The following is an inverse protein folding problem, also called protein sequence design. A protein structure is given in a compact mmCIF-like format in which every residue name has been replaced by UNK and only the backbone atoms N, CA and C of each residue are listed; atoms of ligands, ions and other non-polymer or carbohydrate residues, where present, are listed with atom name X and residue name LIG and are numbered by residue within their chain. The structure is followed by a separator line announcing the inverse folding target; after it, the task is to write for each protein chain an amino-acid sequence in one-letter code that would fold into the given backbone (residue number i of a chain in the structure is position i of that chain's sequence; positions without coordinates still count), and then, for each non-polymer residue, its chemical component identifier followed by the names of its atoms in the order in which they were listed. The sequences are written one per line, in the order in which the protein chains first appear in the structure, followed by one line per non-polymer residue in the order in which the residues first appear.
data_IF_561865117397
#
_entry.id   IF_561865117397
#
_cell.length_a   1.000
_cell.length_b   1.000
_cell.length_c   1.000
_cell.angle_alpha   90.00
_cell.angle_beta   90.00
_cell.angle_gamma   90.00
#
_symmetry.space_group_name_H-M   'P 1'
#
loop_
_entity.id
_entity.type
_entity.pdbx_description
1 polymer ?
#
# COMPACT_ATOMS: atom_id res chain seq x y z
N UNK A 1 0.57 26.54 15.66
CA UNK A 1 1.09 25.60 14.75
C UNK A 1 0.59 25.61 13.49
N UNK A 2 1.47 25.63 12.71
CA UNK A 2 0.54 25.68 11.05
C UNK A 2 1.22 24.60 10.36
N UNK A 3 0.11 23.93 9.68
CA UNK A 3 0.15 22.49 9.19
C UNK A 3 -0.11 22.73 7.54
N UNK A 4 0.73 22.19 6.89
CA UNK A 4 0.73 22.27 5.50
C UNK A 4 0.60 21.03 4.64
N UNK A 5 -0.36 20.80 4.33
CA UNK A 5 -1.44 20.05 2.96
C UNK A 5 -1.16 20.22 1.54
N UNK A 6 -0.33 19.62 1.17
CA UNK A 6 -0.01 19.70 -0.55
C UNK A 6 -1.41 19.47 -1.41
N UNK A 7 -1.59 18.73 -0.61
CA UNK A 7 -3.01 18.09 -1.43
C UNK A 7 -4.06 18.21 -0.33
N UNK A 8 -5.40 18.35 -0.74
CA UNK A 8 -6.63 18.24 0.08
C UNK A 8 -6.81 16.87 0.97
N UNK A 9 -7.57 16.66 2.25
CA UNK A 9 -7.30 15.36 3.24
C UNK A 9 -8.88 15.48 3.56
N UNK A 10 -9.29 14.72 4.12
CA UNK A 10 -10.98 14.57 4.78
C UNK A 10 -11.06 15.98 6.22
N UNK A 11 -12.37 16.26 5.87
CA UNK A 11 -12.53 17.86 6.67
C UNK A 11 -12.45 17.01 7.76
N UNK A 12 -13.15 15.90 8.43
CA UNK A 12 -12.57 15.61 9.72
C UNK A 12 -11.80 15.76 10.61
N UNK A 13 -10.18 15.33 9.63
CA UNK A 13 -8.95 15.52 9.86
C UNK A 13 -8.55 16.80 10.30
N UNK A 14 -9.01 17.75 9.03
CA UNK A 14 -8.66 19.29 9.11
C UNK A 14 -9.67 20.09 10.55
N UNK A 15 -10.45 19.74 10.77
CA UNK A 15 -11.39 19.60 11.98
C UNK A 15 -10.45 19.83 13.05
N UNK A 16 -10.34 18.34 13.00
CA UNK A 16 -9.34 17.77 14.23
C UNK A 16 -8.30 18.77 15.03
N UNK A 17 -7.38 19.35 13.63
CA UNK A 17 -6.23 19.64 13.33
C UNK A 17 -6.61 21.71 13.66
N UNK A 18 -7.93 22.02 13.78
CA UNK A 18 -8.51 23.33 13.69
C UNK A 18 -8.75 23.29 15.22
N UNK A 19 -9.43 22.25 15.84
CA UNK A 19 -9.79 22.33 16.88
C UNK A 19 -9.00 22.42 18.18
N UNK A 20 -7.46 22.05 18.04
CA UNK A 20 -6.35 22.54 18.67
C UNK A 20 -5.48 23.53 18.32
N UNK A 21 -6.44 24.86 17.77
CA UNK A 21 -5.33 25.72 17.26
C UNK A 21 -4.46 26.04 16.27
N UNK A 22 -4.64 24.96 14.97
CA UNK A 22 -3.77 24.48 14.36
C UNK A 22 -3.61 25.90 13.06
N UNK A 23 -3.24 26.20 12.20
CA UNK A 23 -3.81 27.11 11.48
C UNK A 23 -3.07 25.80 10.02
N UNK A 24 -4.36 25.31 9.44
CA UNK A 24 -4.57 24.57 8.26
C UNK A 24 -4.05 25.38 6.87
N UNK A 25 -3.20 25.08 6.19
CA UNK A 25 -3.32 25.54 4.75
C UNK A 25 -2.99 24.32 3.83
N UNK A 26 -3.79 24.55 2.53
CA UNK A 26 -3.82 23.59 1.58
C UNK A 26 -3.34 24.03 0.52
N UNK A 27 -1.88 23.77 -0.18
CA UNK A 27 -1.61 24.07 -1.32
C UNK A 27 -2.69 24.53 -2.17
N UNK A 28 -2.53 25.10 -3.73
CA UNK A 28 -3.47 24.94 -5.03
C UNK A 28 -3.47 23.32 -5.17
N UNK A 29 -1.78 23.35 -6.11
CA UNK A 29 -1.59 21.62 -6.46
C UNK A 29 -0.38 21.12 -5.57
N UNK A 30 0.03 19.82 -6.06
CA UNK A 30 1.26 19.21 -5.28
C UNK A 30 2.38 19.37 -5.98
N UNK A 31 2.14 20.81 -6.51
CA UNK A 31 3.89 20.85 -7.41
C UNK A 31 4.82 21.20 -6.69
N UNK A 32 6.25 20.72 -6.70
CA UNK A 32 7.46 21.43 -5.82
C UNK A 32 7.72 22.22 -6.04
N UNK A 33 7.18 23.76 -7.23
CA UNK A 33 7.35 24.77 -7.18
C UNK A 33 5.80 25.65 -6.38
N UNK A 34 5.10 24.88 -6.00
CA UNK A 34 4.29 25.38 -5.00
C UNK A 34 3.80 25.36 -3.82
N UNK A 35 4.19 24.35 -3.26
CA UNK A 35 4.57 23.46 -2.16
C UNK A 35 5.97 24.32 -1.23
N UNK A 36 7.12 24.58 -2.42
CA UNK A 36 8.18 25.14 -1.57
C UNK A 36 8.63 26.27 -0.63
N UNK A 37 7.60 27.51 -1.42
CA UNK A 37 7.54 28.58 -0.83
C UNK A 37 6.44 28.49 0.71
N UNK A 38 5.62 27.22 0.70
CA UNK A 38 4.27 27.39 2.19
C UNK A 38 5.32 26.54 3.17
N UNK A 39 6.26 25.93 2.55
CA UNK A 39 7.16 24.73 3.23
C UNK A 39 8.01 25.76 5.24
N UNK A 40 8.09 26.74 4.15
CA UNK A 40 8.99 27.97 5.05
C UNK A 40 8.36 27.80 6.33
N UNK A 41 7.17 27.87 6.53
CA UNK A 41 6.51 28.61 7.44
C UNK A 41 5.53 27.53 7.91
N UNK A 42 5.72 25.97 7.57
CA UNK A 42 5.55 24.88 8.11
C UNK A 42 6.22 24.08 9.44
N UNK A 43 4.79 23.92 10.45
CA UNK A 43 5.55 23.04 11.45
C UNK A 43 5.23 21.50 11.12
N UNK A 44 4.00 21.36 10.70
CA UNK A 44 3.68 20.03 9.98
C UNK A 44 3.09 20.08 8.92
N UNK A 45 3.37 18.32 8.38
CA UNK A 45 3.08 18.34 6.64
C UNK A 45 2.36 17.03 6.76
N UNK A 46 1.00 17.21 6.54
CA UNK A 46 0.48 15.68 5.89
C UNK A 46 0.24 15.76 4.62
N UNK A 47 0.83 14.59 3.98
CA UNK A 47 1.05 13.77 3.12
C UNK A 47 0.46 12.61 2.39
N UNK A 48 -0.24 13.15 0.70
CA UNK A 48 -0.58 11.97 -0.07
C UNK A 48 0.61 11.25 -0.97
N UNK A 49 -0.01 10.75 -2.01
CA UNK A 49 0.97 10.26 -2.87
C UNK A 49 1.19 11.03 -4.64
N UNK A 50 0.19 12.42 -4.47
CA UNK A 50 0.77 13.40 -5.54
C UNK A 50 2.15 14.45 -5.78
N UNK A 51 2.73 13.90 -4.37
CA UNK A 51 4.01 14.96 -4.24
C UNK A 51 4.94 13.68 -4.24
N UNK A 52 6.49 14.14 -4.20
CA UNK A 52 7.79 13.62 -3.48
C UNK A 52 8.48 14.88 -2.86
N UNK A 53 8.45 13.94 -1.66
CA UNK A 53 9.00 15.11 -0.59
C UNK A 53 10.51 14.84 -0.34
N UNK A 54 11.30 15.41 -1.22
CA UNK A 54 13.06 15.05 -1.29
C UNK A 54 13.88 15.72 -0.76
N UNK A 55 14.86 16.07 -0.87
CA UNK A 55 16.13 16.59 -0.13
C UNK A 55 16.07 17.81 -0.39
N UNK A 56 15.69 18.66 -1.53
CA UNK A 56 15.54 20.00 -1.39
C UNK A 56 15.03 20.84 -0.73
N UNK A 57 13.53 19.92 -1.02
CA UNK A 57 12.22 20.55 -0.27
C UNK A 57 12.04 20.59 1.46
N UNK A 58 12.97 18.99 1.52
CA UNK A 58 13.36 19.35 3.21
C UNK A 58 14.46 20.07 3.59
N UNK A 59 15.07 20.77 2.92
CA UNK A 59 16.27 21.68 3.56
C UNK A 59 15.47 22.87 3.28
N UNK A 60 14.28 23.44 2.75
CA UNK A 60 13.78 24.43 2.46
C UNK A 60 12.95 24.33 3.69
N UNK A 61 12.84 24.05 4.54
CA UNK A 61 11.54 23.69 5.91
C UNK A 61 12.26 23.62 7.16
N UNK A 62 12.74 24.30 7.56
CA UNK A 62 13.77 24.73 8.87
C UNK A 62 12.52 24.77 10.13
N UNK A 63 11.83 25.33 9.77
CA UNK A 63 10.16 24.84 10.92
C UNK A 63 9.50 23.84 11.37
N UNK A 64 9.64 22.69 10.21
CA UNK A 64 9.08 21.63 10.04
C UNK A 64 9.59 20.44 11.00
N UNK A 65 8.44 20.26 11.77
CA UNK A 65 9.11 19.24 12.86
C UNK A 65 8.79 17.68 12.82
N UNK A 66 7.29 17.36 11.81
CA UNK A 66 6.65 15.92 11.03
C UNK A 66 6.45 16.26 10.18
N UNK A 67 6.59 15.21 9.19
CA UNK A 67 6.14 14.91 7.95
C UNK A 67 5.32 13.59 8.43
N UNK A 68 3.68 13.63 8.34
CA UNK A 68 2.75 12.39 8.14
C UNK A 68 2.17 11.78 7.12
N UNK A 69 2.39 10.99 6.75
CA UNK A 69 2.02 9.74 5.82
C UNK A 69 0.44 9.42 5.59
N UNK A 70 -0.58 9.96 4.96
CA UNK A 70 -1.50 9.02 5.27
C UNK A 70 -1.62 7.50 4.59
N UNK A 71 -0.70 6.98 4.06
CA UNK A 71 -0.53 6.07 3.73
C UNK A 71 0.59 5.16 4.56
N UNK A 72 0.47 3.66 4.31
CA UNK A 72 1.97 3.09 5.16
C UNK A 72 3.30 3.42 3.96
N UNK A 73 3.13 3.22 2.88
CA UNK A 73 4.26 3.37 1.95
C UNK A 73 5.40 4.70 2.19
N UNK A 74 6.55 5.02 2.24
CA UNK A 74 7.66 6.61 2.00
C UNK A 74 7.94 6.58 1.20
N UNK A 75 7.76 5.83 -0.01
CA UNK A 75 8.43 5.65 -1.55
C UNK A 75 8.44 7.11 -2.20
N UNK A 76 7.79 8.10 -1.63
CA UNK A 76 7.44 9.41 -1.40
C UNK A 76 8.23 10.57 -0.44
N UNK A 77 9.04 10.24 -0.05
CA UNK A 77 9.59 10.93 1.23
C UNK A 77 10.76 10.49 1.40
N UNK A 78 11.87 11.45 1.30
CA UNK A 78 13.37 11.38 1.61
C UNK A 78 13.70 11.20 3.05
N UNK A 79 13.41 10.04 3.94
CA UNK A 79 13.30 9.81 5.23
C UNK A 79 14.73 9.87 5.20
N UNK A 80 16.00 10.07 5.17
CA UNK A 80 17.21 9.93 5.03
C UNK A 80 17.62 11.46 5.56
N UNK A 81 17.20 12.63 4.78
CA UNK A 81 17.00 13.97 4.58
C UNK A 81 16.57 14.16 5.92
N UNK A 82 15.14 13.79 5.97
CA UNK A 82 14.09 14.39 7.06
C UNK A 82 15.18 13.83 8.75
N UNK A 83 15.29 13.01 8.54
CA UNK A 83 16.09 12.13 9.77
C UNK A 83 17.47 13.02 10.09
N UNK A 84 18.15 13.52 9.23
CA UNK A 84 19.58 14.47 9.36
C UNK A 84 19.07 15.76 9.88
N UNK A 85 17.87 16.17 9.12
CA UNK A 85 17.13 17.27 9.73
C UNK A 85 16.37 17.43 11.00
N UNK A 86 16.42 16.25 11.31
CA UNK A 86 15.84 16.12 13.01
C UNK A 86 14.23 16.36 12.68
N UNK A 87 13.47 15.66 11.77
CA UNK A 87 12.23 15.92 10.86
C UNK A 87 11.53 14.41 11.46
N UNK A 88 10.71 14.70 12.65
CA UNK A 88 9.97 12.61 12.68
C UNK A 88 9.16 12.64 11.13
N UNK A 89 9.53 11.41 10.82
CA UNK A 89 8.47 10.65 9.86
C UNK A 89 7.81 9.69 10.06
N UNK A 90 6.21 9.63 10.26
CA UNK A 90 5.10 8.83 10.31
C UNK A 90 4.34 8.16 9.34
N UNK A 91 4.33 7.12 9.20
CA UNK A 91 3.30 6.44 8.22
C UNK A 91 2.24 5.39 9.37
N UNK A 92 0.92 5.73 8.48
CA UNK A 92 -0.47 4.61 9.02
C UNK A 92 0.05 3.55 8.42
N UNK A 93 0.71 2.88 9.00
CA UNK A 93 0.72 1.18 8.92
C UNK A 93 -0.10 0.35 10.07
N UNK A 94 -0.91 0.05 9.36
CA UNK A 94 -1.72 -1.03 9.56
C UNK A 94 -3.52 -0.29 9.24
N UNK A 95 -3.86 0.92 9.28
CA UNK A 95 -5.07 1.41 9.18
C UNK A 95 -5.77 1.31 8.20
N UNK A 96 -4.86 0.85 6.76
CA UNK A 96 -5.22 0.48 5.58
C UNK A 96 -5.79 -1.24 5.39
N UNK A 97 -5.62 -1.76 6.27
CA UNK A 97 -5.55 -3.34 6.23
C UNK A 97 -6.85 -3.99 6.09
N UNK A 98 -7.65 -3.68 6.55
CA UNK A 98 -8.90 -4.57 5.84
C UNK A 98 -9.37 -4.00 4.69
N UNK A 99 -9.35 -2.61 3.94
CA UNK A 99 -9.81 -2.13 2.89
C UNK A 99 -8.96 -2.67 1.74
N UNK A 100 -7.09 -3.06 1.76
CA UNK A 100 -6.55 -3.50 1.16
C UNK A 100 -7.01 -5.15 0.98
N UNK A 101 -7.17 -5.68 2.26
CA UNK A 101 -7.47 -7.13 2.07
C UNK A 101 -9.03 -7.04 1.10
N UNK A 102 -10.00 -6.41 1.60
CA UNK A 102 -10.91 -6.83 0.69
C UNK A 102 -11.14 -5.91 -1.00
N UNK A 103 -9.88 -5.05 -1.47
CA UNK A 103 -9.86 -5.17 -2.55
C UNK A 103 -9.08 -6.27 -2.91
N UNK A 104 -7.99 -6.64 -2.93
CA UNK A 104 -7.52 -7.63 -3.42
C UNK A 104 -8.93 -9.25 -3.08
N UNK A 105 -9.60 -9.48 -2.49
CA UNK A 105 -10.50 -10.39 -2.33
C UNK A 105 -11.68 -10.54 -3.22
N UNK A 106 -12.11 -8.53 -4.01
CA UNK A 106 -12.71 -8.64 -4.70
C UNK A 106 -11.83 -9.29 -6.31
N UNK A 107 -10.95 -8.87 -6.38
CA UNK A 107 -9.79 -9.07 -7.48
C UNK A 107 -10.12 -10.30 -7.89
N UNK A 108 -9.89 -11.75 -6.55
CA UNK A 108 -9.37 -12.78 -6.50
C UNK A 108 -11.03 -13.50 -6.50
N UNK A 109 -12.21 -12.60 -6.46
CA UNK A 109 -13.22 -13.46 -6.51
C UNK A 109 -13.58 -13.01 -8.09
N UNK A 110 -13.58 -11.66 -8.55
CA UNK A 110 -13.65 -11.51 -9.77
C UNK A 110 -13.34 -12.07 -11.22
N UNK A 111 -12.16 -12.34 -10.74
CA UNK A 111 -10.91 -13.17 -11.64
C UNK A 111 -11.67 -14.52 -11.73
N UNK A 112 -11.81 -15.37 -10.92
CA UNK A 112 -12.01 -16.72 -10.54
C UNK A 112 -13.53 -16.87 -11.05
N UNK A 113 -14.17 -15.87 -10.96
CA UNK A 113 -15.92 -15.84 -11.55
C UNK A 113 -16.08 -15.34 -13.06
N UNK A 114 -14.79 -15.11 -13.11
CA UNK A 114 -14.54 -14.30 -14.85
C UNK A 114 -15.67 -12.99 -14.77
N UNK A 115 -16.53 -11.92 -13.62
CA UNK A 115 -17.52 -11.50 -13.29
C UNK A 115 -17.86 -10.42 -14.64
N UNK A 116 -16.45 -9.83 -14.79
CA UNK A 116 -16.20 -8.34 -15.44
C UNK A 116 -16.45 -9.45 -17.59
N UNK A 117 -15.88 -10.02 -17.91
CA UNK A 117 -16.13 -11.24 -18.88
C UNK A 117 -17.57 -11.13 -18.95
N UNK A 118 -18.17 -12.01 -18.15
CA UNK A 118 -19.60 -12.22 -18.47
C UNK A 118 -20.95 -10.86 -18.09
N UNK A 119 -20.35 -10.41 -17.18
CA UNK A 119 -21.35 -9.07 -17.55
C UNK A 119 -21.00 -8.14 -18.93
N UNK A 120 -19.86 -8.36 -19.34
CA UNK A 120 -19.89 -7.64 -20.70
C UNK A 120 -20.79 -8.36 -21.73
N UNK A 121 -20.60 -10.05 -21.30
CA UNK A 121 -20.75 -10.62 -22.61
C UNK A 121 -22.48 -10.87 -22.82
N UNK A 122 -23.23 -10.73 -21.45
CA UNK A 122 -24.91 -10.18 -21.57
C UNK A 122 -25.22 -8.84 -21.62
N UNK A 123 -24.65 -8.14 -21.35
CA UNK A 123 -24.77 -6.32 -22.18
C UNK A 123 -24.48 -6.10 -23.52
N UNK A 124 -24.05 -7.02 -24.31
CA UNK A 124 -23.51 -7.71 -25.43
C UNK A 124 -24.65 -8.51 -26.11
N UNK A 125 -25.55 -9.48 -25.29
CA UNK A 125 -27.05 -9.81 -25.30
C UNK A 125 -26.32 -11.24 -25.81
N UNK A 126 -24.90 -11.84 -25.35
CA UNK A 126 -24.20 -13.10 -25.35
C UNK A 126 -24.63 -13.74 -24.27
N UNK A 127 -25.99 -14.20 -23.83
CA UNK A 127 -26.20 -15.12 -23.05
C UNK A 127 -25.75 -16.58 -22.76
N UNK A 128 -25.26 -17.27 -24.23
CA UNK A 128 -24.58 -18.54 -24.35
C UNK A 128 -23.29 -18.72 -23.68
N UNK A 129 -22.91 -17.46 -23.82
CA UNK A 129 -21.06 -17.66 -22.90
C UNK A 129 -20.99 -18.50 -21.82
N UNK A 130 -22.42 -18.60 -20.70
CA UNK A 130 -22.36 -19.54 -19.73
C UNK A 130 -21.93 -20.91 -20.04
N UNK A 131 -21.64 -21.50 -21.05
CA UNK A 131 -20.96 -22.94 -21.27
C UNK A 131 -19.79 -23.00 -21.81
N UNK A 132 -19.54 -21.75 -22.01
CA UNK A 132 -17.79 -21.63 -22.99
C UNK A 132 -16.89 -21.09 -22.08
N UNK A 133 -17.12 -20.15 -21.12
CA UNK A 133 -16.19 -19.78 -20.12
C UNK A 133 -16.82 -19.95 -18.45
N UNK A 134 -16.92 -21.63 -18.25
CA UNK A 134 -17.28 -21.68 -16.87
C UNK A 134 -15.95 -21.06 -15.48
N UNK A 135 -16.18 -20.03 -15.04
CA UNK A 135 -15.91 -19.99 -13.55
C UNK A 135 -15.65 -20.89 -12.61
N UNK A 136 -14.80 -20.57 -11.70
CA UNK A 136 -14.09 -21.54 -11.55
C UNK A 136 -14.59 -20.80 -9.44
N UNK A 137 -14.36 -22.44 -8.58
CA UNK A 137 -14.26 -22.04 -7.39
C UNK A 137 -13.10 -21.94 -6.66
N UNK A 138 -12.73 -21.20 -5.55
CA UNK A 138 -12.21 -20.85 -4.52
C UNK A 138 -12.06 -21.57 -3.12
N UNK A 139 -12.78 -22.13 -3.27
CA UNK A 139 -13.01 -23.19 -2.39
C UNK A 139 -11.82 -24.30 -2.00
N UNK A 140 -11.38 -24.74 -0.94
CA UNK A 140 -10.55 -25.75 -1.38
C UNK A 140 -9.01 -25.64 -1.85
N UNK A 141 -8.83 -24.33 -2.53
CA UNK A 141 -7.92 -24.27 -3.31
C UNK A 141 -6.88 -23.83 -2.26
N UNK A 142 -5.63 -23.50 -3.15
CA UNK A 142 -4.25 -22.69 -2.58
C UNK A 142 -4.05 -21.45 -2.75
N UNK A 143 -3.97 -20.55 -1.97
CA UNK A 143 -3.48 -18.98 -1.63
C UNK A 143 -2.19 -19.23 -1.54
N UNK A 144 -1.36 -18.62 -2.36
CA UNK A 144 -0.04 -18.24 -2.03
C UNK A 144 0.70 -16.82 -1.68
N UNK A 145 0.91 -16.29 -0.68
CA UNK A 145 1.31 -14.98 -0.16
C UNK A 145 2.84 -14.66 -0.15
N UNK A 146 2.76 -13.90 -1.31
CA UNK A 146 3.91 -12.87 -1.38
C UNK A 146 4.43 -12.19 0.14
N UNK A 147 5.07 -12.30 1.01
CA UNK A 147 5.20 -11.55 1.82
C UNK A 147 3.83 -11.88 3.41
N UNK A 148 4.05 -11.82 4.41
CA UNK A 148 3.22 -12.40 5.98
C UNK A 148 3.66 -11.20 6.77
N UNK A 149 3.00 -10.25 6.29
CA UNK A 149 2.47 -8.75 6.65
C UNK A 149 1.41 -8.82 7.33
N UNK A 150 0.75 -7.91 8.12
CA UNK A 150 -0.11 -7.37 8.60
C UNK A 150 -1.45 -7.64 7.08
N UNK A 151 -1.29 -7.10 5.86
CA UNK A 151 -1.92 -7.62 4.71
C UNK A 151 -1.88 -8.81 4.43
N UNK A 152 -0.99 -9.75 4.24
CA UNK A 152 -1.05 -11.16 3.87
C UNK A 152 -1.70 -11.56 4.80
N UNK A 153 -1.69 -11.40 6.20
CA UNK A 153 -2.36 -12.44 7.42
C UNK A 153 -3.77 -11.89 7.39
N UNK A 154 -3.94 -11.02 6.91
CA UNK A 154 -5.17 -10.74 7.37
C UNK A 154 -6.30 -11.48 6.07
N UNK A 155 -5.80 -11.02 4.42
CA UNK A 155 -5.92 -12.05 3.56
C UNK A 155 -5.67 -13.24 3.68
N UNK A 156 -4.62 -14.04 3.91
CA UNK A 156 -4.70 -15.39 4.51
C UNK A 156 -5.67 -15.90 5.54
N UNK A 157 -5.92 -15.37 6.38
CA UNK A 157 -7.27 -15.69 7.94
C UNK A 157 -8.18 -15.72 7.23
N UNK A 158 -8.70 -14.76 5.87
CA UNK A 158 -10.40 -14.27 5.17
C UNK A 158 -10.12 -15.55 4.23
N UNK A 159 -9.40 -16.00 3.39
CA UNK A 159 -9.06 -17.07 2.77
C UNK A 159 -9.45 -18.19 3.15
N UNK A 160 -8.21 -18.79 4.60
CA UNK A 160 -8.91 -20.09 5.52
C UNK A 160 -9.76 -19.84 5.97
N UNK A 161 -10.25 -18.97 6.77
CA UNK A 161 -11.64 -19.62 7.56
C UNK A 161 -12.96 -18.98 6.77
N UNK A 162 -13.11 -18.66 5.89
CA UNK A 162 -14.57 -18.67 5.33
C UNK A 162 -14.54 -19.08 3.38
N UNK A 163 -12.97 -19.26 3.02
CA UNK A 163 -13.09 -20.31 2.05
C UNK A 163 -12.51 -21.34 1.76
N UNK A 164 -12.11 -21.60 2.99
CA UNK A 164 -11.64 -23.19 3.41
C UNK A 164 -10.36 -23.45 2.43
N UNK A 165 -9.21 -22.18 2.43
CA UNK A 165 -8.47 -22.31 1.03
C UNK A 165 -7.14 -22.73 2.15
N UNK A 166 -6.36 -23.59 1.65
CA UNK A 166 -4.69 -23.66 2.32
C UNK A 166 -3.91 -22.38 2.08
N UNK A 167 -3.06 -22.21 3.10
CA UNK A 167 -2.76 -20.98 3.08
C UNK A 167 -0.97 -21.32 2.84
N UNK A 168 -0.11 -21.08 1.76
CA UNK A 168 1.26 -20.91 1.87
C UNK A 168 1.78 -19.74 2.30
N UNK A 169 2.72 -18.86 2.91
CA UNK A 169 3.66 -17.96 2.67
C UNK A 169 4.64 -18.00 2.65
N UNK A 170 5.71 -16.98 1.87
CA UNK A 170 7.01 -17.09 1.77
C UNK A 170 6.64 -15.54 2.35
N UNK A 171 7.99 -15.23 3.88
CA UNK A 171 8.18 -14.25 4.35
C UNK A 171 9.76 -14.67 4.57
N UNK A 172 11.18 -14.12 4.21
CA UNK A 172 12.03 -14.64 4.92
C UNK A 172 12.27 -14.11 5.93
N UNK A 173 11.80 -12.63 6.23
CA UNK A 173 12.02 -11.82 7.43
C UNK A 173 11.26 -12.13 8.62
N UNK A 174 10.38 -12.66 8.30
CA UNK A 174 9.64 -13.12 8.76
C UNK A 174 10.30 -13.95 10.52
N UNK A 175 10.59 -13.64 11.84
CA UNK A 175 11.10 -14.47 12.77
C UNK A 175 10.77 -15.89 12.73
N UNK A 176 10.86 -16.96 13.44
CA UNK A 176 10.59 -18.07 13.44
C UNK A 176 9.48 -18.26 14.55
N UNK A 177 9.98 -17.86 15.94
CA UNK A 177 8.92 -17.70 16.97
C UNK A 177 7.58 -17.21 15.82
N UNK A 178 7.71 -16.25 15.48
CA UNK A 178 6.43 -15.45 14.97
C UNK A 178 6.11 -16.32 13.81
N UNK A 179 6.57 -16.93 12.99
CA UNK A 179 6.05 -18.63 11.95
C UNK A 179 5.37 -19.22 13.11
N UNK A 180 5.43 -19.79 14.30
CA UNK A 180 5.06 -20.88 14.72
C UNK A 180 3.58 -20.14 15.31
N UNK A 181 3.30 -19.18 15.51
CA UNK A 181 2.24 -18.39 16.15
C UNK A 181 0.77 -19.03 15.09
N UNK A 182 1.49 -19.08 13.52
CA UNK A 182 0.37 -19.38 12.32
C UNK A 182 0.58 -20.66 11.74
N UNK A 183 1.42 -21.87 12.50
CA UNK A 183 1.78 -23.04 11.95
C UNK A 183 0.40 -24.23 11.76
N UNK A 184 -0.79 -23.84 12.74
CA UNK A 184 -1.89 -24.17 12.90
C UNK A 184 -2.85 -24.16 11.37
N UNK A 185 -2.78 -23.01 10.49
CA UNK A 185 -3.15 -22.84 9.59
C UNK A 185 -2.62 -22.10 8.69
N UNK A 186 -1.23 -22.21 8.36
CA UNK A 186 -0.36 -21.69 7.29
C UNK A 186 0.96 -22.62 7.23
N UNK A 187 0.76 -22.66 6.14
CA UNK A 187 2.30 -23.40 5.53
C UNK A 187 3.32 -22.04 5.29
N UNK A 188 4.62 -22.16 5.92
CA UNK A 188 5.57 -21.27 5.63
C UNK A 188 6.57 -22.12 4.76
N UNK A 189 7.18 -21.51 3.16
CA UNK A 189 7.26 -22.15 2.41
C UNK A 189 8.58 -21.44 1.32
N UNK A 190 9.64 -21.90 0.55
CA UNK A 190 10.05 -21.57 -0.32
C UNK A 190 9.43 -21.25 -1.51
N UNK A 191 9.82 -19.48 -2.12
CA UNK A 191 8.91 -19.29 -2.89
C UNK A 191 9.09 -19.69 -4.01
N UNK A 192 9.33 -20.78 -4.64
CA UNK A 192 9.35 -21.92 -5.87
C UNK A 192 8.17 -22.97 -5.14
N UNK A 193 8.35 -23.29 -4.09
CA UNK A 193 7.20 -24.36 -3.75
C UNK A 193 5.90 -23.66 -3.85
N UNK A 194 5.84 -22.41 -3.08
CA UNK A 194 4.77 -21.68 -3.17
C UNK A 194 4.32 -21.21 -4.19
N UNK A 195 4.73 -20.56 -5.66
CA UNK A 195 4.43 -20.50 -6.86
C UNK A 195 3.85 -21.79 -7.38
N UNK A 196 4.75 -23.04 -7.60
CA UNK A 196 4.12 -24.03 -7.94
C UNK A 196 2.67 -25.15 -7.50
N UNK A 197 2.68 -24.02 -5.91
CA UNK A 197 1.15 -24.93 -5.19
C UNK A 197 0.10 -24.24 -5.31
N UNK A 198 0.19 -22.82 -6.15
CA UNK A 198 -0.85 -22.09 -5.75
C UNK A 198 -1.40 -22.03 -6.70
N UNK A 199 -3.07 -21.55 -6.36
CA UNK A 199 -3.88 -21.47 -7.21
C UNK A 199 -4.56 -20.00 -7.77
N UNK A 200 -4.01 -19.52 -6.39
CA UNK A 200 -3.76 -18.23 -6.65
C UNK A 200 -2.46 -17.14 -5.63
N UNK A 201 -1.99 -16.49 -6.42
CA UNK A 201 -0.93 -15.69 -5.76
C UNK A 201 -0.88 -14.39 -5.65
N UNK A 202 -0.67 -14.01 -4.22
CA UNK A 202 -1.17 -12.61 -3.74
C UNK A 202 0.26 -11.76 -3.26
N UNK A 203 0.61 -10.54 -3.56
CA UNK A 203 2.03 -10.31 -3.79
C UNK A 203 1.58 -8.88 -2.50
N UNK A 204 2.15 -9.33 -1.29
CA UNK A 204 2.44 -7.81 0.09
C UNK A 204 3.56 -7.75 0.69
N UNK A 205 5.23 -7.49 -0.46
CA UNK A 205 5.75 -7.24 -0.54
C UNK A 205 6.53 -5.77 -0.58
N UNK A 206 7.38 -5.43 0.16
CA UNK A 206 7.59 -3.86 -0.37
C UNK A 206 8.88 -3.70 -1.03
N UNK A 207 8.58 -2.56 -1.98
CA UNK A 207 9.64 -2.62 -3.24
C UNK A 207 10.83 -2.32 -2.61
N UNK A 208 12.10 -3.12 -2.60
CA UNK A 208 13.28 -2.97 -2.64
C UNK A 208 14.09 -3.18 -3.38
N UNK A 209 15.56 -3.22 -3.67
CA UNK A 209 16.61 -3.49 -4.46
C UNK A 209 16.70 -5.50 -4.41
N UNK A 210 16.14 -6.03 -3.06
CA UNK A 210 15.67 -7.64 -3.04
C UNK A 210 14.60 -8.18 -3.60
N UNK A 211 13.25 -7.39 -3.53
CA UNK A 211 11.99 -7.37 -4.34
C UNK A 211 12.20 -7.04 -5.61
N UNK A 212 12.54 -6.14 -5.75
CA UNK A 212 12.65 -5.54 -7.28
C UNK A 212 12.34 -6.64 -8.63
N UNK A 213 11.67 -6.84 -9.20
CA UNK A 213 10.94 -8.29 -10.36
C UNK A 213 11.75 -9.61 -9.78
N UNK A 214 10.70 -9.72 -8.30
CA UNK A 214 10.54 -10.87 -7.44
C UNK A 214 9.76 -11.64 -8.61
N UNK A 215 8.89 -11.66 -9.51
CA UNK A 215 7.75 -12.06 -9.69
C UNK A 215 8.60 -11.94 -11.58
N UNK A 216 9.14 -12.80 -12.30
CA UNK A 216 9.64 -12.42 -13.57
C UNK A 216 9.52 -13.82 -14.50
N UNK A 217 10.18 -13.95 -15.82
CA UNK A 217 9.84 -15.05 -16.52
C UNK A 217 9.79 -16.33 -15.96
N UNK A 218 10.86 -16.46 -14.70
CA UNK A 218 11.61 -17.73 -14.23
C UNK A 218 9.87 -18.03 -12.94
N UNK A 219 9.78 -17.25 -12.80
CA UNK A 219 8.80 -17.24 -11.32
C UNK A 219 7.48 -17.77 -12.37
N UNK A 220 6.93 -17.14 -13.16
CA UNK A 220 6.15 -17.37 -14.27
C UNK A 220 6.01 -18.88 -14.72
N UNK A 221 7.06 -19.40 -15.35
CA UNK A 221 7.42 -20.40 -15.47
C UNK A 221 6.73 -21.91 -14.45
N UNK A 222 7.19 -20.86 -13.44
CA UNK A 222 6.63 -21.71 -12.16
C UNK A 222 4.81 -22.52 -11.92
N UNK A 223 4.42 -21.44 -11.89
CA UNK A 223 2.85 -21.28 -11.56
C UNK A 223 2.05 -22.02 -12.64
N UNK A 224 1.11 -22.73 -11.89
CA UNK A 224 -0.14 -23.13 -12.66
C UNK A 224 -0.43 -22.38 -13.46
N UNK A 225 -1.10 -23.36 -14.65
CA UNK A 225 -1.54 -22.26 -16.01
C UNK A 225 -2.93 -21.62 -15.58
N UNK A 226 -3.63 -22.47 -14.67
CA UNK A 226 -5.01 -21.87 -14.22
C UNK A 226 -4.26 -21.43 -13.42
N UNK A 227 -3.31 -20.19 -12.53
CA UNK A 227 -3.14 -19.88 -11.23
C UNK A 227 -3.78 -18.16 -12.10
N UNK A 228 -4.16 -17.02 -10.63
CA UNK A 228 -4.30 -15.62 -11.04
C UNK A 228 -3.19 -15.00 -9.85
N UNK A 229 -2.34 -14.03 -10.45
CA UNK A 229 -1.67 -12.99 -9.61
C UNK A 229 -2.19 -11.87 -9.47
N UNK A 230 -2.68 -11.72 -8.22
CA UNK A 230 -2.73 -10.55 -7.46
C UNK A 230 -1.55 -9.27 -6.94
N UNK A 231 -1.71 -8.11 -6.88
CA UNK A 231 -0.31 -7.22 -6.88
C UNK A 231 -1.68 -5.92 -6.54
N UNK A 232 -1.15 -5.50 -5.26
CA UNK A 232 -1.73 -4.78 -4.59
C UNK A 232 -0.59 -3.99 -3.50
N UNK A 233 0.31 -4.46 -4.12
CA UNK A 233 1.51 -4.00 -3.35
C UNK A 233 1.98 -2.48 -3.78
N UNK A 234 3.02 -2.78 -4.71
CA UNK A 234 4.11 -2.20 -5.55
C UNK A 234 4.27 -2.52 -7.10
N UNK A 235 4.28 -1.80 -8.04
CA UNK A 235 3.87 -2.43 -9.42
C UNK A 235 5.56 -2.88 -9.71
N UNK A 236 6.77 -2.45 -9.45
CA UNK A 236 8.00 -2.86 -9.79
C UNK A 236 8.75 -4.00 -8.73
N UNK A 237 7.55 -4.94 -7.97
CA UNK A 237 7.46 -6.22 -7.72
C UNK A 237 7.52 -7.39 -8.79
N UNK A 238 6.68 -7.00 -9.26
CA UNK A 238 6.31 -7.73 -10.88
C UNK A 238 7.26 -6.94 -12.25
N UNK A 239 7.56 -8.28 -13.28
CA UNK A 239 8.23 -7.76 -14.14
C UNK A 239 7.33 -7.74 -14.94
N UNK A 240 6.96 -6.07 -15.62
CA UNK A 240 5.52 -6.17 -16.21
C UNK A 240 5.21 -6.70 -17.37
N UNK A 241 6.54 -6.64 -18.29
CA UNK A 241 7.23 -7.40 -19.52
C UNK A 241 6.75 -8.55 -19.44
N UNK A 242 7.66 -9.31 -18.49
CA UNK A 242 7.32 -10.86 -18.04
C UNK A 242 5.64 -11.00 -18.08
N UNK A 243 5.26 -10.35 -16.65
CA UNK A 243 3.23 -10.49 -16.92
C UNK A 243 2.64 -10.54 -17.91
N UNK A 244 3.13 -9.44 -19.11
CA UNK A 244 2.01 -9.45 -20.52
C UNK A 244 2.35 -10.86 -21.05
N UNK A 245 3.88 -11.25 -21.24
CA UNK A 245 3.88 -12.44 -21.96
C UNK A 245 3.55 -13.60 -21.61
N UNK A 246 3.22 -13.73 -20.13
CA UNK A 246 2.66 -14.64 -19.51
C UNK A 246 1.76 -14.90 -19.58
N UNK A 247 0.69 -13.67 -19.64
CA UNK A 247 -0.98 -13.17 -20.12
C UNK A 247 -1.04 -13.76 -20.97
N UNK A 248 -0.53 -13.26 -22.12
CA UNK A 248 -0.77 -13.27 -23.94
C UNK A 248 -0.41 -14.82 -24.33
N UNK A 249 0.41 -15.59 -23.68
CA UNK A 249 0.65 -17.20 -23.59
C UNK A 249 0.17 -17.91 -23.17
N UNK A 250 -0.83 -17.36 -22.31
CA UNK A 250 -2.06 -18.43 -21.16
C UNK A 250 -1.05 -19.00 -19.92
N UNK A 251 0.65 -19.02 -19.63
CA UNK A 251 1.06 -19.20 -18.56
C UNK A 251 0.43 -18.93 -16.94
N UNK A 252 -0.53 -18.16 -17.21
CA UNK A 252 -1.44 -17.73 -16.18
C UNK A 252 -2.30 -17.50 -16.38
N UNK A 253 -3.49 -17.54 -15.61
CA UNK A 253 -5.13 -17.29 -16.36
C UNK A 253 -5.29 -15.99 -16.17
N UNK A 254 -4.96 -15.20 -15.04
CA UNK A 254 -4.97 -13.97 -15.32
C UNK A 254 -4.23 -12.90 -14.24
N UNK A 255 -4.88 -11.89 -14.00
CA UNK A 255 -3.86 -11.00 -12.92
C UNK A 255 -4.85 -9.75 -12.58
N UNK A 256 -4.67 -9.49 -10.90
CA UNK A 256 -5.57 -8.35 -11.16
C UNK A 256 -4.22 -7.19 -10.45
N UNK A 257 -4.12 -6.09 -10.83
CA UNK A 257 -3.40 -5.16 -10.12
C UNK A 257 -4.12 -3.81 -10.36
N UNK A 258 -3.57 -3.16 -8.87
CA UNK A 258 -3.72 -1.89 -8.12
C UNK A 258 -2.43 -1.27 -8.54
N UNK A 259 -1.51 -1.53 -8.98
CA UNK A 259 -0.16 -1.04 -9.20
C UNK A 259 0.34 -1.48 -10.06
N UNK A 260 1.28 -0.61 -10.99
CA UNK A 260 1.71 -0.57 -12.48
C UNK A 260 3.71 0.06 -12.32
N UNK A 261 3.99 -0.61 -12.75
CA UNK A 261 6.03 -0.11 -13.04
C UNK A 261 5.54 1.49 -13.51
N UNK A 262 5.20 1.85 -14.05
CA UNK A 262 4.89 3.15 -13.89
C UNK A 262 3.40 3.91 -13.51
N UNK A 263 2.84 4.97 -12.83
CA UNK A 263 1.91 5.79 -12.40
C UNK A 263 2.01 7.44 -12.62
N UNK A 264 1.07 7.58 -13.26
CA UNK A 264 -0.23 6.87 -14.03
C UNK A 264 0.25 5.97 -15.20
N UNK A 265 -0.53 4.88 -15.53
CA UNK A 265 0.16 3.95 -16.39
C UNK A 265 -0.04 4.54 -17.93
N UNK A 266 1.20 4.15 -18.84
CA UNK A 266 0.76 4.85 -20.25
C UNK A 266 0.13 4.42 -21.32
N UNK A 267 -0.38 5.50 -22.09
CA UNK A 267 -2.21 4.69 -22.78
C UNK A 267 -1.87 3.65 -23.40
N UNK A 268 -0.61 3.45 -24.05
CA UNK A 268 0.41 2.32 -25.17
C UNK A 268 0.57 1.51 -24.42
N UNK A 269 0.58 1.22 -22.53
CA UNK A 269 0.67 0.03 -22.27
C UNK A 269 0.00 -1.04 -22.17
N UNK A 270 0.82 -2.26 -22.65
CA UNK A 270 0.09 -3.54 -23.27
C UNK A 270 -1.28 -4.10 -22.31
N UNK A 271 -0.94 -4.50 -20.86
CA UNK A 271 -2.20 -4.96 -19.89
C UNK A 271 -3.30 -3.96 -20.30
N UNK A 272 -3.14 -3.04 -20.76
CA UNK A 272 -4.74 -2.43 -21.06
C UNK A 272 -5.57 -3.01 -22.35
N UNK A 273 -4.69 -3.43 -22.93
CA UNK A 273 -5.50 -4.49 -24.00
C UNK A 273 -5.87 -6.09 -23.63
N UNK A 274 -5.61 -5.97 -22.65
CA UNK A 274 -5.67 -8.11 -22.48
C UNK A 274 -6.75 -8.11 -21.62
N UNK A 275 -7.68 -8.85 -21.99
CA UNK A 275 -9.22 -9.40 -21.38
C UNK A 275 -8.97 -10.04 -20.09
N UNK A 276 -7.81 -10.60 -19.44
CA UNK A 276 -7.99 -11.65 -18.43
C UNK A 276 -6.93 -10.45 -17.53
N UNK A 277 -7.12 -9.41 -17.34
CA UNK A 277 -6.81 -9.04 -16.67
C UNK A 277 -8.03 -7.85 -16.01
N UNK A 278 -7.58 -7.59 -14.52
CA UNK A 278 -8.66 -6.44 -13.63
C UNK A 278 -7.59 -5.35 -13.27
N UNK A 279 -7.55 -4.24 -13.49
CA UNK A 279 -6.92 -3.14 -13.33
C UNK A 279 -7.49 -2.15 -12.62
N UNK A 280 -6.89 -1.73 -11.31
CA UNK A 280 -7.00 -0.60 -10.75
C UNK A 280 -6.23 0.34 -10.44
N UNK A 281 -6.89 1.99 -10.37
CA UNK A 281 -5.81 3.04 -10.44
C UNK A 281 -5.23 3.37 -8.59
N UNK A 282 -4.64 2.09 -8.36
CA UNK A 282 -3.66 2.52 -6.84
C UNK A 282 -4.77 2.94 -5.59
N UNK A 283 -5.67 2.37 -5.58
CA UNK A 283 -6.85 2.16 -5.21
C UNK A 283 -7.52 1.57 -4.15
N UNK A 284 -6.82 0.29 -3.71
CA UNK A 284 -6.70 -0.43 -2.59
C UNK A 284 -7.55 -0.11 -1.16
N UNK A 285 -6.57 1.12 -0.82
CA UNK A 285 -6.88 1.75 0.14
C UNK A 285 -7.86 2.99 0.63
N UNK A 286 -8.38 3.35 -0.87
CA UNK A 286 -9.25 4.45 -1.30
C UNK A 286 -10.76 4.28 -0.88
N UNK A 287 -11.01 3.61 0.39
CA UNK A 287 -12.56 3.51 0.93
C UNK A 287 -12.68 4.68 1.44
N UNK A 288 -14.40 5.41 1.66
CA UNK A 288 -14.51 6.38 2.19
C UNK A 288 -14.06 6.43 3.51
N UNK A 289 -14.51 4.72 4.22
CA UNK A 289 -14.12 4.73 5.62
C UNK A 289 -12.33 4.96 5.88
N UNK A 290 -11.61 4.81 4.72
CA UNK A 290 -10.06 4.05 4.78
C UNK A 290 -9.69 5.52 4.71
N UNK A 291 -9.75 6.36 3.58
CA UNK A 291 -8.86 7.85 3.73
C UNK A 291 -9.40 8.76 5.20
N UNK A 292 -10.61 8.45 5.33
CA UNK A 292 -11.27 9.68 6.66
C UNK A 292 -10.01 8.75 7.91
N UNK A 293 -9.92 7.52 8.18
CA UNK A 293 -9.41 6.76 9.20
C UNK A 293 -7.80 7.18 9.00
N UNK A 294 -7.21 7.03 7.81
CA UNK A 294 -6.00 7.48 7.47
C UNK A 294 -5.25 9.10 7.74
N UNK A 295 -6.38 10.15 7.52
CA UNK A 295 -6.17 11.29 7.29
C UNK A 295 -6.50 11.76 8.99
N UNK A 296 -7.57 11.14 9.67
CA UNK A 296 -7.63 11.46 11.00
C UNK A 296 -6.03 10.93 12.01
N UNK A 297 -5.49 10.03 11.34
CA UNK A 297 -4.45 9.35 12.15
C UNK A 297 -3.35 10.40 11.76
N UNK A 298 -3.25 10.95 10.79
CA UNK A 298 -1.99 11.16 10.26
C UNK A 298 -2.19 12.56 10.83
N UNK A 299 -3.16 13.24 11.29
CA UNK A 299 -3.69 14.53 12.10
C UNK A 299 -2.89 14.40 13.54
N UNK A 300 -3.41 13.43 13.68
CA UNK A 300 -3.30 12.88 15.18
C UNK A 300 -1.98 13.25 15.76
N UNK A 301 -1.03 11.99 14.67
CA UNK A 301 0.59 12.40 14.59
C UNK A 301 1.16 13.34 14.50
N UNK A 302 0.60 14.63 14.03
CA UNK A 302 1.12 15.66 13.85
C UNK A 302 0.76 16.43 15.19
N UNK A 303 -0.23 16.26 15.70
CA UNK A 303 -0.82 16.85 17.23
C UNK A 303 0.48 16.04 18.22
N UNK A 304 0.09 14.88 18.94
CA UNK A 304 1.34 14.14 19.35
C UNK A 304 2.48 14.86 19.38
N UNK A 305 3.12 15.10 18.51
CA UNK A 305 4.43 16.02 17.91
C UNK A 305 4.33 17.42 18.61
N UNK A 306 3.15 17.84 18.16
CA UNK A 306 3.48 19.45 18.82
C UNK A 306 2.81 19.49 20.23
N UNK A 307 2.30 18.22 20.78
CA UNK A 307 2.04 18.36 22.03
C UNK A 307 3.21 18.04 22.86
N UNK A 308 4.52 17.56 22.18
CA UNK A 308 5.74 16.86 22.42
C UNK A 308 5.53 15.12 22.52
N UNK A 309 4.33 15.06 22.53
CA UNK A 309 4.21 13.23 22.81
C UNK A 309 4.85 12.23 21.31
N UNK A 310 5.51 11.13 21.74
CA UNK A 310 6.09 10.50 20.74
C UNK A 310 4.72 9.53 19.93
N UNK A 311 4.86 10.32 18.48
CA UNK A 311 3.55 9.63 17.61
C UNK A 311 3.76 8.68 17.32
N UNK A 312 2.71 7.66 17.08
CA UNK A 312 2.74 6.27 16.32
C UNK A 312 3.22 6.35 15.31
N UNK A 313 3.81 4.78 14.47
CA UNK A 313 4.96 4.48 13.72
C UNK A 313 5.56 5.49 13.03
N UNK A 314 6.46 5.74 14.19
CA UNK A 314 7.73 6.78 13.76
C UNK A 314 8.32 5.91 12.84
N UNK A 315 8.96 6.14 11.84
CA UNK A 315 9.60 5.57 10.74
C UNK A 315 11.22 5.86 10.68
N UNK A 316 11.81 7.01 11.71
CA UNK A 316 13.03 7.58 11.72
C UNK A 316 12.93 7.34 13.12
N UNK A 317 13.07 6.42 13.95
CA UNK A 317 12.93 6.27 15.48
C UNK A 317 14.48 6.81 16.47
N UNK A 318 15.29 7.46 15.38
CA UNK A 318 16.31 7.66 15.91
C UNK A 318 16.60 9.38 16.03
N UNK A 319 15.57 10.18 15.10
CA UNK A 319 15.39 11.09 15.57
C UNK A 319 14.68 11.82 16.85
N UNK A 320 14.35 9.99 17.67
CA UNK A 320 13.53 11.29 18.97
C UNK A 320 14.69 11.18 19.84
N UNK A 321 16.12 11.09 19.38
CA UNK A 321 17.05 10.78 20.41
C UNK A 321 17.81 12.49 20.17
N UNK A 322 17.12 12.72 18.53
CA UNK A 322 17.71 14.80 18.57
C UNK A 322 17.62 15.61 19.66
N UNK A 323 18.65 16.31 19.62
CA UNK A 323 18.38 17.38 20.38
C UNK A 323 17.64 18.30 19.63
N UNK A 324 17.01 18.26 19.21
CA UNK A 324 15.61 19.35 18.62
C UNK A 324 14.44 18.51 19.24
N UNK A 325 14.20 17.16 18.69
CA UNK A 325 13.44 16.76 19.79
C UNK A 325 13.14 16.73 21.22
N UNK A 326 14.38 16.66 22.04
CA UNK A 326 14.04 16.93 23.06
C UNK A 326 14.05 18.37 23.48
N UNK A 327 14.64 19.00 23.02
CA UNK A 327 14.15 20.79 22.97
C UNK A 327 12.28 21.03 23.29
N UNK A 328 12.15 20.67 21.74
CA UNK A 328 10.51 20.42 22.10
C UNK A 328 9.67 20.00 22.92
N UNK A 329 10.13 18.96 23.08
CA UNK A 329 9.62 17.92 24.57
C UNK A 329 9.99 18.63 26.07
N UNK A 330 10.75 19.57 26.29
CA UNK A 330 11.16 20.42 27.55
C UNK A 330 10.51 21.68 27.43
N UNK A 331 10.42 22.27 26.37
CA UNK A 331 9.77 23.55 26.13
C UNK A 331 7.94 23.26 26.10
N UNK A 332 7.78 22.04 25.84
CA UNK A 332 5.91 22.07 25.74
C UNK A 332 5.77 21.43 27.30
N UNK A 333 6.64 20.80 28.17
CA UNK A 333 6.58 20.44 29.44
C UNK A 333 6.45 21.72 30.57
N UNK A 334 7.40 22.83 30.17
CA UNK A 334 7.28 23.94 31.04
C UNK A 334 6.23 24.77 30.60
N UNK A 335 5.05 24.57 29.69
CA UNK A 335 3.84 25.18 29.31
C UNK A 335 2.78 24.58 29.94
N UNK A 336 2.93 23.50 30.40
CA UNK A 336 1.66 22.26 31.23
C UNK A 336 2.37 22.91 32.80
N UNK A 337 2.74 23.57 33.41
CA UNK A 337 3.29 23.49 34.68
C UNK A 337 2.72 25.10 34.51
#
# INVERSE_FOLDING_TARGET
MNVLLPQPIETEAISLLEEKNCIVTTAPDPKPETVLPLLKDAHGLILRTGITINRELIEHADELLVISRTGGGLDNVDVSAATEKGIIVTSNLGVNTVSVAEHVLSMILALSKRLILLDNAVRNGNFGIRYQNLPRDINGKTIGLLGFGRIGCEIGRICHQIFDMQVIAYDPYLPDGKKAEYRSWVTFAELYELLSKSDVISIHVPLTDKTRHLVGDAEFSLMKTDAILINASRGGVVNETALVKALQNNQIAGAGLDVFSEEPVPADNPLLQLENVILTPHTAALTKECVTRMATEAAKCVLDVFDGHEPQNVANPQVLESGRWKRLQADRSSQNC
#
